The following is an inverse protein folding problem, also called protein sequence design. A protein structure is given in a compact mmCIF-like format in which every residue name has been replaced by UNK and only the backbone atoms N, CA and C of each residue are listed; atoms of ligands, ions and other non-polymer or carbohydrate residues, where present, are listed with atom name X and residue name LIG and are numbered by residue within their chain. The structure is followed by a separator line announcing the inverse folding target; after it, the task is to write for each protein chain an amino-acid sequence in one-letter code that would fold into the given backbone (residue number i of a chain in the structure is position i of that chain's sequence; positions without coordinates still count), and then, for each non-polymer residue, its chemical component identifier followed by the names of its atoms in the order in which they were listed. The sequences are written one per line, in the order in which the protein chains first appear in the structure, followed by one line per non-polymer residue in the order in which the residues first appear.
data_IF_760074174198
#
_entry.id   IF_760074174198
#
_cell.length_a   1.000
_cell.length_b   1.000
_cell.length_c   1.000
_cell.angle_alpha   90.00
_cell.angle_beta   90.00
_cell.angle_gamma   90.00
#
_symmetry.space_group_name_H-M   'P 1'
#
loop_
_entity.id
_entity.type
_entity.pdbx_description
1 polymer ?
#
# COMPACT_ATOMS: atom_id res chain seq x y z
N UNK A 1 46.16 41.48 19.28
CA UNK A 1 44.65 42.09 19.20
C UNK A 1 44.62 42.91 17.42
N UNK A 2 43.80 42.18 17.24
CA UNK A 2 42.66 42.52 16.17
C UNK A 2 42.48 41.17 15.44
N UNK A 3 41.30 40.51 15.80
CA UNK A 3 40.64 39.50 15.32
C UNK A 3 39.60 40.44 14.10
N UNK A 4 40.28 39.90 13.16
CA UNK A 4 38.72 40.31 11.80
C UNK A 4 38.67 39.14 11.27
N UNK A 5 37.42 38.87 11.44
CA UNK A 5 36.01 37.75 11.55
C UNK A 5 35.59 38.45 10.14
N UNK A 6 35.53 37.93 8.96
CA UNK A 6 35.30 37.44 7.56
C UNK A 6 34.28 37.09 7.80
N UNK A 7 32.49 37.52 7.31
CA UNK A 7 31.72 37.14 6.98
C UNK A 7 31.44 36.02 6.24
N UNK A 8 31.30 35.48 6.21
CA UNK A 8 31.18 34.50 4.81
C UNK A 8 29.58 34.66 4.84
N UNK A 9 29.15 34.70 3.50
CA UNK A 9 27.67 35.48 2.82
C UNK A 9 26.44 34.35 3.41
N UNK A 10 25.46 34.69 4.28
CA UNK A 10 23.99 34.06 4.07
C UNK A 10 23.60 33.46 2.93
N UNK A 11 23.90 33.09 2.91
CA UNK A 11 22.67 32.37 1.18
C UNK A 11 21.76 31.88 1.98
N UNK A 12 20.94 32.76 2.34
CA UNK A 12 18.90 33.10 2.29
C UNK A 12 18.33 32.40 1.20
N UNK A 13 18.78 31.57 0.98
CA UNK A 13 17.77 30.14 0.07
C UNK A 13 17.19 29.69 1.08
N UNK A 14 15.88 30.03 1.05
CA UNK A 14 14.31 29.90 1.42
C UNK A 14 14.25 28.44 1.19
N UNK A 15 14.74 27.56 1.52
CA UNK A 15 14.32 26.20 1.11
C UNK A 15 13.59 26.35 1.47
N UNK A 16 12.13 26.58 1.02
CA UNK A 16 10.36 25.71 0.96
C UNK A 16 10.38 24.81 1.51
N UNK A 17 10.51 24.26 3.23
CA UNK A 17 10.22 23.14 3.02
C UNK A 17 9.26 22.15 2.37
N UNK A 18 10.33 20.96 1.32
CA UNK A 18 9.57 20.48 0.78
C UNK A 18 8.59 19.55 1.95
N UNK A 19 6.84 20.16 1.71
CA UNK A 19 6.31 19.26 3.12
C UNK A 19 6.44 17.63 2.78
N UNK A 20 7.20 17.40 3.36
CA UNK A 20 7.27 15.55 3.31
C UNK A 20 5.45 14.82 3.95
N UNK A 21 4.72 14.82 3.18
CA UNK A 21 3.17 14.52 3.90
C UNK A 21 3.32 12.70 3.45
N UNK A 22 4.20 12.71 4.78
CA UNK A 22 4.02 11.27 4.96
C UNK A 22 2.38 10.54 5.32
N UNK A 23 2.27 9.87 4.91
CA UNK A 23 0.83 9.14 5.05
C UNK A 23 0.57 8.44 6.39
N UNK A 24 -0.77 8.45 6.94
CA UNK A 24 -0.74 7.62 7.53
C UNK A 24 -1.04 6.43 7.48
N UNK A 25 -0.86 5.09 8.15
CA UNK A 25 -1.18 3.77 7.72
C UNK A 25 -2.79 3.64 7.86
N UNK A 26 -3.93 3.84 8.29
CA UNK A 26 -5.32 4.07 8.18
C UNK A 26 -5.62 4.53 6.92
N UNK A 27 -4.44 5.61 6.46
CA UNK A 27 -5.24 6.04 4.78
C UNK A 27 -4.56 5.45 3.59
N UNK A 28 -3.54 4.44 4.14
CA UNK A 28 -2.55 3.43 3.06
C UNK A 28 -3.60 2.50 3.03
N UNK A 29 -4.03 1.93 4.39
CA UNK A 29 -4.94 0.61 3.89
C UNK A 29 -6.02 0.47 3.75
N UNK A 30 -7.02 1.94 3.87
CA UNK A 30 -8.07 2.57 3.61
C UNK A 30 -8.19 2.59 1.77
N UNK A 31 -7.41 3.35 1.42
CA UNK A 31 -6.86 3.69 -0.52
C UNK A 31 -6.77 2.18 -0.72
N UNK A 32 -6.24 1.30 -0.12
CA UNK A 32 -5.98 0.11 -0.80
C UNK A 32 -7.56 -0.77 -0.33
N UNK A 33 -7.47 -0.81 0.46
CA UNK A 33 -8.87 -1.73 0.38
C UNK A 33 -10.05 -1.14 -0.50
N UNK A 34 -10.42 0.14 -0.64
CA UNK A 34 -11.44 0.91 -0.83
C UNK A 34 -11.38 0.84 -2.39
N UNK A 35 -10.14 1.32 -3.17
CA UNK A 35 -9.74 1.27 -4.43
C UNK A 35 -9.73 -0.18 -5.22
N UNK A 36 -8.73 -1.28 -4.59
CA UNK A 36 -8.60 -2.50 -4.90
C UNK A 36 -9.61 -3.33 -4.55
N UNK A 37 -10.29 -3.81 -3.15
CA UNK A 37 -11.11 -4.25 -3.24
C UNK A 37 -12.70 -3.90 -3.64
N UNK A 38 -13.14 -2.86 -3.10
CA UNK A 38 -14.32 -1.99 -3.02
C UNK A 38 -14.43 -1.67 -4.99
N UNK A 39 -13.39 -1.08 -5.47
CA UNK A 39 -13.18 -0.64 -6.54
C UNK A 39 -13.93 -1.60 -7.46
N UNK A 40 -13.18 -2.38 -7.50
CA UNK A 40 -13.14 -3.95 -8.61
C UNK A 40 -14.33 -4.47 -8.12
N UNK A 41 -15.14 -5.08 -7.00
CA UNK A 41 -16.35 -5.53 -6.26
C UNK A 41 -16.94 -4.77 -7.55
N UNK A 42 -17.42 -3.46 -7.41
CA UNK A 42 -18.29 -2.55 -7.67
C UNK A 42 -18.43 -2.64 -9.30
N UNK A 43 -17.28 -2.99 -9.45
CA UNK A 43 -17.11 -3.00 -11.44
C UNK A 43 -18.08 -4.63 -11.47
N UNK A 44 -17.25 -5.32 -10.86
CA UNK A 44 -17.86 -6.55 -11.32
C UNK A 44 -19.31 -7.13 -10.80
N UNK A 45 -19.89 -6.03 -10.22
CA UNK A 45 -21.49 -6.09 -9.63
C UNK A 45 -22.06 -5.30 -11.09
N UNK A 46 -21.49 -4.20 -11.46
CA UNK A 46 -21.76 -3.67 -12.57
C UNK A 46 -21.92 -4.34 -13.76
N UNK A 47 -20.66 -4.97 -14.19
CA UNK A 47 -20.66 -5.76 -15.06
C UNK A 47 -22.01 -6.98 -15.01
N UNK A 48 -22.21 -7.85 -13.72
CA UNK A 48 -23.30 -8.99 -13.99
C UNK A 48 -24.80 -8.13 -14.52
N UNK A 49 -25.00 -6.86 -13.65
CA UNK A 49 -25.91 -6.35 -13.79
C UNK A 49 -26.40 -5.80 -15.59
N UNK A 50 -25.49 -5.36 -16.02
CA UNK A 50 -25.44 -4.95 -17.52
C UNK A 50 -25.13 -5.56 -18.32
N UNK A 51 -24.87 -7.14 -18.02
CA UNK A 51 -24.81 -8.19 -19.08
C UNK A 51 -23.38 -7.97 -19.96
N UNK A 52 -22.51 -7.01 -18.89
CA UNK A 52 -21.69 -6.62 -19.84
C UNK A 52 -20.33 -7.45 -19.56
N UNK A 53 -20.36 -8.83 -20.41
CA UNK A 53 -19.06 -9.48 -20.35
C UNK A 53 -18.02 -8.74 -20.95
N UNK A 54 -16.52 -8.53 -20.68
CA UNK A 54 -16.02 -8.14 -21.43
C UNK A 54 -15.40 -9.09 -22.59
N UNK A 55 -14.79 -8.33 -23.65
CA UNK A 55 -15.11 -9.54 -25.17
C UNK A 55 -13.68 -10.94 -25.12
N UNK A 56 -13.71 -11.28 -23.82
CA UNK A 56 -12.63 -12.60 -23.54
C UNK A 56 -13.59 -13.70 -23.57
N UNK A 57 -13.27 -14.76 -23.07
CA UNK A 57 -13.87 -16.43 -22.53
C UNK A 57 -12.72 -16.39 -21.58
N UNK A 58 -13.17 -15.61 -20.36
CA UNK A 58 -12.85 -15.81 -18.48
C UNK A 58 -13.31 -17.05 -17.99
N UNK A 59 -12.12 -17.31 -17.87
CA UNK A 59 -11.82 -18.85 -17.45
C UNK A 59 -12.83 -19.14 -15.86
N UNK A 60 -13.40 -17.83 -15.16
CA UNK A 60 -13.67 -17.96 -13.96
C UNK A 60 -15.15 -17.13 -14.29
N UNK A 61 -16.61 -17.74 -13.80
CA UNK A 61 -17.14 -16.86 -13.50
C UNK A 61 -17.28 -15.25 -12.82
N UNK A 62 -18.17 -14.15 -13.29
CA UNK A 62 -17.77 -13.09 -12.42
C UNK A 62 -18.53 -13.21 -11.17
N UNK A 63 -19.21 -14.43 -10.88
CA UNK A 63 -19.45 -14.54 -9.01
C UNK A 63 -17.94 -14.91 -8.13
N UNK A 64 -17.50 -15.98 -9.12
CA UNK A 64 -16.37 -16.40 -8.46
C UNK A 64 -15.14 -15.47 -8.28
N UNK A 65 -15.41 -14.54 -9.34
CA UNK A 65 -14.19 -13.56 -9.46
C UNK A 65 -14.32 -12.88 -8.18
N UNK A 66 -15.81 -12.56 -8.10
CA UNK A 66 -16.49 -11.42 -6.79
C UNK A 66 -16.45 -12.25 -5.97
N UNK A 67 -16.04 -13.25 -5.22
CA UNK A 67 -15.90 -13.95 -4.10
C UNK A 67 -14.67 -14.25 -4.18
N UNK A 68 -13.87 -14.37 -4.94
CA UNK A 68 -12.21 -14.30 -4.78
C UNK A 68 -12.01 -12.75 -4.26
N UNK A 69 -12.00 -11.76 -4.69
CA UNK A 69 -11.73 -10.58 -4.85
C UNK A 69 -11.97 -9.74 -2.86
N UNK A 70 -13.41 -10.12 -2.53
CA UNK A 70 -14.15 -9.68 -1.64
C UNK A 70 -12.89 -10.89 -0.59
N UNK A 71 -12.98 -12.73 -0.65
CA UNK A 71 -12.50 -13.37 0.26
C UNK A 71 -10.97 -12.66 0.11
N UNK A 72 -10.36 -12.72 -0.27
CA UNK A 72 -8.82 -12.39 -0.09
C UNK A 72 -8.69 -11.20 -0.16
N UNK A 73 -9.42 -10.19 -0.58
CA UNK A 73 -9.13 -8.56 -0.07
C UNK A 73 -9.53 -8.43 1.55
N UNK A 74 -10.92 -9.13 2.09
CA UNK A 74 -10.67 -8.80 3.33
C UNK A 74 -9.98 -9.47 3.79
N UNK A 75 -9.29 -10.81 3.76
CA UNK A 75 -8.61 -11.83 4.50
C UNK A 75 -6.94 -10.79 4.55
N UNK A 76 -6.61 -10.59 3.25
CA UNK A 76 -5.70 -9.17 3.32
C UNK A 76 -6.02 -8.02 4.33
N UNK A 77 -6.78 -7.40 4.46
CA UNK A 77 -6.81 -6.32 5.59
C UNK A 77 -6.94 -7.14 7.25
N UNK A 78 -7.45 -7.99 7.55
CA UNK A 78 -7.90 -8.54 8.75
C UNK A 78 -6.02 -8.95 8.89
N UNK A 79 -5.08 -9.54 8.07
CA UNK A 79 -3.43 -9.69 7.96
C UNK A 79 -3.43 -8.83 8.13
N UNK A 80 -3.24 -7.98 7.67
CA UNK A 80 -2.45 -6.01 7.60
C UNK A 80 -2.95 -5.56 8.99
N UNK A 81 -4.11 -5.47 9.55
CA UNK A 81 -4.22 -4.56 10.96
C UNK A 81 -4.02 -5.74 11.79
N UNK A 82 -4.01 -7.07 11.83
CA UNK A 82 -3.83 -8.35 13.10
C UNK A 82 -2.05 -7.93 12.84
N UNK A 83 -1.57 -8.11 11.93
CA UNK A 83 -0.06 -7.70 11.89
C UNK A 83 0.87 -6.83 12.64
N UNK A 84 -0.58 -5.55 11.89
CA UNK A 84 0.18 -4.27 12.80
C UNK A 84 0.23 -4.63 14.15
N UNK A 85 -1.47 -4.93 14.82
CA UNK A 85 -1.49 -5.19 16.41
C UNK A 85 -0.49 -5.87 17.33
N UNK A 86 0.27 -7.17 16.43
CA UNK A 86 0.53 -8.06 17.42
C UNK A 86 2.14 -7.78 17.00
N UNK A 87 2.61 -7.25 15.87
CA UNK A 87 4.03 -6.84 16.02
C UNK A 87 4.33 -5.55 16.50
N UNK A 88 3.32 -4.30 16.54
CA UNK A 88 3.48 -2.86 16.73
C UNK A 88 3.80 -3.15 17.91
N UNK A 89 3.57 -4.14 18.99
CA UNK A 89 3.40 -3.68 20.15
C UNK A 89 5.07 -3.70 21.15
N UNK A 90 6.19 -4.29 20.21
CA UNK A 90 7.56 -4.02 20.50
C UNK A 90 8.40 -3.66 19.09
N UNK A 91 9.47 -3.25 19.51
CA UNK A 91 9.87 -2.88 18.49
C UNK A 91 10.82 -4.25 17.83
N UNK A 92 11.67 -4.94 18.54
CA UNK A 92 11.93 -5.92 17.77
C UNK A 92 11.02 -6.76 17.03
N UNK A 93 9.95 -6.78 17.51
CA UNK A 93 8.86 -7.76 17.26
C UNK A 93 8.68 -6.77 15.57
N UNK A 94 8.16 -5.20 15.73
CA UNK A 94 7.66 -4.55 14.57
C UNK A 94 8.84 -4.61 13.23
N UNK A 95 10.32 -4.76 13.70
CA UNK A 95 11.27 -5.13 12.58
C UNK A 95 10.86 -6.38 12.08
N UNK A 96 10.79 -8.03 12.69
CA UNK A 96 10.03 -8.96 12.41
C UNK A 96 9.24 -8.82 11.20
N UNK A 97 7.80 -8.62 11.72
CA UNK A 97 6.72 -8.21 11.48
C UNK A 97 6.86 -7.33 9.87
N UNK A 98 7.77 -6.33 9.72
CA UNK A 98 7.75 -5.53 8.36
C UNK A 98 8.72 -7.15 7.27
N UNK A 99 9.68 -7.42 7.65
CA UNK A 99 10.41 -8.12 6.99
C UNK A 99 9.36 -9.28 6.39
N UNK A 100 8.38 -9.86 6.91
CA UNK A 100 7.32 -10.64 6.83
C UNK A 100 6.42 -10.28 6.41
N UNK A 101 6.06 -9.19 6.25
CA UNK A 101 4.78 -8.37 5.57
C UNK A 101 5.11 -8.35 4.85
N UNK A 102 6.32 -7.76 3.91
CA UNK A 102 7.52 -7.27 2.61
C UNK A 102 7.85 -8.61 1.81
N UNK A 103 8.11 -9.39 2.49
CA UNK A 103 8.30 -10.71 1.87
C UNK A 103 6.85 -11.15 1.16
N UNK A 104 5.46 -11.54 1.67
CA UNK A 104 4.74 -12.24 2.05
C UNK A 104 3.91 -11.17 0.96
N UNK A 105 4.18 -9.90 0.54
CA UNK A 105 3.83 -9.02 -0.37
C UNK A 105 3.87 -9.48 -1.64
N UNK A 106 5.26 -9.45 -2.34
CA UNK A 106 5.88 -10.07 -3.27
C UNK A 106 5.00 -11.52 -3.57
N UNK A 107 4.88 -12.13 -3.37
CA UNK A 107 4.12 -13.78 -4.07
C UNK A 107 2.68 -13.00 -3.95
N UNK A 108 1.87 -12.40 -2.81
CA UNK A 108 0.46 -12.00 -3.21
C UNK A 108 0.27 -11.26 -4.09
N UNK A 109 1.34 -10.40 -4.62
CA UNK A 109 1.12 -9.30 -6.14
C UNK A 109 1.02 -10.72 -7.47
N UNK A 110 1.45 -11.66 -7.30
CA UNK A 110 1.36 -12.60 -8.56
C UNK A 110 -0.25 -13.46 -8.48
N UNK A 111 -0.20 -13.70 -7.23
CA UNK A 111 -1.47 -14.78 -6.82
C UNK A 111 -2.81 -14.02 -6.56
N UNK A 112 -2.78 -12.71 -6.48
CA UNK A 112 -3.91 -11.99 -5.52
C UNK A 112 -4.26 -10.39 -6.15
N UNK A 113 -4.33 -10.11 -7.64
CA UNK A 113 -4.36 -9.45 -7.83
C UNK A 113 -5.61 -8.18 -6.62
N UNK A 114 -6.18 -8.71 -5.59
CA UNK A 114 -7.75 -7.83 -5.49
C UNK A 114 -7.48 -7.23 -4.08
N UNK A 115 -5.63 -6.78 -4.03
CA UNK A 115 -5.43 -5.88 -3.10
C UNK A 115 -4.77 -6.01 -1.79
N UNK A 116 -4.49 -7.75 -2.15
CA UNK A 116 -3.97 -8.26 -1.04
C UNK A 116 -2.62 -7.62 -0.88
N UNK A 117 -1.82 -7.62 -1.77
CA UNK A 117 -0.17 -6.87 -1.85
C UNK A 117 0.00 -5.83 -1.68
N UNK A 118 -1.12 -4.81 -1.60
CA UNK A 118 -1.00 -3.37 -0.72
C UNK A 118 -1.43 -3.39 0.52
N UNK A 119 -2.13 -4.27 0.69
CA UNK A 119 -3.12 -4.26 2.34
C UNK A 119 -1.50 -4.98 3.08
N UNK A 120 -0.90 -5.97 2.80
CA UNK A 120 0.65 -6.48 3.34
C UNK A 120 1.45 -5.34 3.37
N UNK A 121 1.67 -4.51 2.62
CA UNK A 121 2.65 -3.39 1.57
C UNK A 121 2.12 -2.72 2.74
N UNK A 122 1.91 -2.11 2.84
CA UNK A 122 1.15 -0.70 3.80
C UNK A 122 1.33 -1.39 5.49
N UNK A 123 0.95 -2.31 5.84
CA UNK A 123 1.41 -3.36 7.30
C UNK A 123 2.96 -3.22 7.22
N UNK A 124 3.49 -3.65 6.10
CA UNK A 124 5.21 -3.67 6.17
C UNK A 124 5.72 -2.25 6.11
N UNK A 125 4.91 -1.51 5.67
CA UNK A 125 5.66 0.02 5.49
C UNK A 125 5.04 0.80 7.05
N UNK A 126 4.18 0.47 7.39
CA UNK A 126 3.69 0.79 8.88
C UNK A 126 4.57 0.70 9.84
N UNK A 127 4.83 -0.48 10.10
CA UNK A 127 5.67 -1.54 10.72
C UNK A 127 7.52 -0.92 11.29
N UNK A 128 8.17 -0.75 9.37
CA UNK A 128 9.26 -0.43 9.62
C UNK A 128 9.07 0.96 10.04
N UNK A 129 8.13 2.06 10.03
CA UNK A 129 7.88 3.46 10.67
C UNK A 129 8.02 4.33 9.41
N UNK A 130 7.90 3.63 7.96
CA UNK A 130 7.54 4.79 7.29
C UNK A 130 5.98 5.58 6.87
N UNK A 131 5.52 5.22 7.84
CA UNK A 131 4.06 5.92 8.17
C UNK A 131 4.09 7.05 9.09
N UNK A 132 3.44 7.82 9.20
CA UNK A 132 3.61 9.15 10.05
C UNK A 132 3.05 8.10 11.65
N UNK A 133 2.75 7.53 11.56
CA UNK A 133 2.30 6.82 12.80
C UNK A 133 3.20 5.59 12.99
N UNK A 134 4.17 4.95 12.02
CA UNK A 134 4.89 3.99 12.76
C UNK A 134 5.85 4.27 13.79
N UNK A 135 6.82 3.79 14.31
CA UNK A 135 8.01 3.66 14.98
C UNK A 135 9.25 3.48 14.15
N UNK A 136 10.16 4.29 14.14
CA UNK A 136 11.61 4.43 13.21
C UNK A 136 11.87 2.74 13.71
N UNK A 137 12.03 1.85 12.56
CA UNK A 137 12.97 0.80 12.53
C UNK A 137 14.44 0.99 11.30
N UNK A 138 15.64 0.26 11.70
CA UNK A 138 16.53 0.76 10.79
C UNK A 138 17.14 -0.08 10.15
N UNK A 139 18.31 -0.69 9.69
CA UNK A 139 18.73 -1.82 8.60
C UNK A 139 17.85 -2.58 7.82
N UNK A 140 17.63 -3.72 7.62
CA UNK A 140 16.84 -4.80 6.53
C UNK A 140 15.63 -4.29 6.72
N UNK A 141 14.82 -4.18 8.30
CA UNK A 141 13.55 -4.35 7.86
C UNK A 141 13.03 -3.01 6.92
N UNK A 142 13.55 -1.33 7.37
CA UNK A 142 13.28 -1.11 6.35
C UNK A 142 13.14 -1.15 4.76
N UNK A 143 13.86 -1.77 4.41
CA UNK A 143 13.51 -1.60 2.87
C UNK A 143 13.08 -2.66 2.40
N UNK A 144 12.39 -3.85 3.57
CA UNK A 144 11.24 -4.32 3.56
C UNK A 144 9.91 -3.68 2.98
N UNK A 145 10.00 -2.26 4.31
CA UNK A 145 9.24 -1.75 4.60
C UNK A 145 9.08 -0.70 3.02
N UNK A 146 10.12 -0.48 2.75
CA UNK A 146 9.69 0.62 1.70
C UNK A 146 9.48 -0.18 0.07
N UNK A 147 9.77 -1.43 0.12
CA UNK A 147 9.23 -2.10 -0.88
C UNK A 147 7.63 -2.74 -1.14
N UNK A 148 7.32 -2.57 -0.04
CA UNK A 148 5.96 -2.78 0.74
C UNK A 148 5.41 -1.39 0.39
N UNK A 149 5.59 -0.30 0.53
CA UNK A 149 4.97 1.03 0.63
C UNK A 149 5.07 0.95 -0.91
N UNK A 150 5.75 1.05 -1.97
CA UNK A 150 5.71 0.92 -3.12
C UNK A 150 4.67 0.14 -3.98
N UNK A 151 4.20 -1.35 -3.01
CA UNK A 151 3.39 -1.38 -3.66
C UNK A 151 1.26 -1.52 -3.57
N UNK A 152 1.74 -0.88 -1.77
CA UNK A 152 1.09 -0.08 -0.87
C UNK A 152 0.63 1.02 -2.19
N UNK A 153 1.20 1.69 -3.19
CA UNK A 153 1.02 3.26 -3.37
C UNK A 153 0.43 2.23 -5.23
N UNK A 154 1.53 1.25 -5.75
CA UNK A 154 0.98 1.08 -6.84
C UNK A 154 -0.04 0.34 -7.27
N UNK A 155 -0.09 -0.88 -6.82
CA UNK A 155 -0.91 -1.72 -6.66
C UNK A 155 -2.50 -0.63 -7.12
N UNK A 156 -2.95 -0.02 -5.99
CA UNK A 156 -4.11 1.18 -6.11
C UNK A 156 -4.47 1.47 -7.11
N UNK A 157 -3.47 2.40 -7.72
CA UNK A 157 -3.22 3.18 -8.89
C UNK A 157 -3.47 2.17 -10.02
N UNK A 158 -2.88 0.67 -10.14
CA UNK A 158 -2.97 -0.03 -11.37
C UNK A 158 -4.13 -0.35 -11.65
N UNK A 159 -5.07 -1.19 -10.59
CA UNK A 159 -6.18 -1.33 -10.00
C UNK A 159 -7.18 -0.37 -10.43
N UNK A 160 -7.20 1.15 -9.73
CA UNK A 160 -7.95 2.38 -10.56
C UNK A 160 -7.85 2.49 -11.91
N UNK A 161 -6.90 2.42 -12.79
CA UNK A 161 -6.26 2.34 -14.05
C UNK A 161 -7.15 1.59 -15.06
N UNK A 162 -6.50 -0.05 -14.45
CA UNK A 162 -7.39 -1.44 -15.25
C UNK A 162 -9.19 -0.79 -14.86
N UNK A 163 -9.61 -0.62 -14.04
CA UNK A 163 -11.12 -0.39 -14.27
C UNK A 163 -11.01 0.67 -14.89
N UNK A 164 -10.88 1.89 -14.83
CA UNK A 164 -10.99 3.04 -15.58
C UNK A 164 -11.29 2.59 -17.51
N UNK A 165 -10.17 2.00 -17.46
CA UNK A 165 -9.58 1.52 -19.06
C UNK A 165 -10.94 0.95 -19.38
N UNK A 166 -10.91 -0.37 -18.65
CA UNK A 166 -11.95 -1.18 -18.97
C UNK A 166 -13.36 -0.84 -19.35
N UNK A 167 -14.21 0.23 -18.79
CA UNK A 167 -15.24 1.11 -18.59
C UNK A 167 -15.52 1.93 -19.96
N UNK A 168 -14.00 2.46 -20.29
CA UNK A 168 -13.83 3.35 -21.47
C UNK A 168 -13.46 3.08 -22.97
N UNK A 169 -13.24 1.73 -23.21
CA UNK A 169 -12.85 1.33 -24.02
C UNK A 169 -13.54 0.04 -24.33
#
# INVERSE_FOLDING_TARGET
MAHQSTTAPDLGGTAAGARTWVPRYRVLVGIAYAVCVLGMSLSIIAEMQTGYVGSGEQPRSLGEQLVGVLGFGTLGLLLSVGAVWLFGRKLQRAGLGAVVMGVLSVPALAFFWCGMPALLGAAAAHLAGLTRDGRPVAGAPRLFGMVGLVFAVLNPLANFTAVTVSWLL
#
